data_IF_606633857144
#
_entry.id   IF_606633857144
#
_cell.length_a   1.000
_cell.length_b   1.000
_cell.length_c   1.000
_cell.angle_alpha   90.00
_cell.angle_beta   90.00
_cell.angle_gamma   90.00
#
_symmetry.space_group_name_H-M   'P 1'
#
loop_
_entity.id
_entity.type
_entity.pdbx_description
1 polymer ?
#
# COMPACT_ATOMS: atom_id res chain seq x y z
N UNK A 1 -38.90 47.19 -48.73
CA UNK A 1 -38.53 46.20 -47.83
C UNK A 1 -37.24 46.01 -47.78
N UNK A 2 -36.86 46.18 -46.18
CA UNK A 2 -35.31 45.75 -46.32
C UNK A 2 -34.95 44.56 -45.14
N UNK A 3 -34.83 43.07 -45.81
CA UNK A 3 -34.47 42.48 -44.67
C UNK A 3 -33.32 42.52 -44.02
N UNK A 4 -33.50 42.32 -42.73
CA UNK A 4 -32.59 42.17 -41.57
C UNK A 4 -32.12 40.95 -41.54
N UNK A 5 -30.54 40.71 -41.80
CA UNK A 5 -29.97 39.66 -41.69
C UNK A 5 -29.19 39.61 -40.00
N UNK A 6 -29.87 38.85 -39.57
CA UNK A 6 -29.42 38.35 -38.06
C UNK A 6 -28.34 37.76 -38.35
N UNK A 7 -26.87 38.26 -38.23
CA UNK A 7 -25.90 37.22 -38.15
C UNK A 7 -25.44 36.46 -36.58
N UNK A 8 -26.42 35.09 -36.32
CA UNK A 8 -26.11 34.73 -34.65
C UNK A 8 -24.48 34.01 -35.31
N UNK A 9 -23.62 34.43 -34.19
CA UNK A 9 -22.48 33.93 -33.91
C UNK A 9 -22.42 32.98 -33.07
N UNK A 10 -22.74 32.09 -33.15
CA UNK A 10 -21.85 30.65 -31.90
C UNK A 10 -20.88 31.16 -31.66
N UNK A 11 -20.90 31.39 -30.55
CA UNK A 11 -19.31 31.38 -29.21
C UNK A 11 -18.81 29.76 -28.87
N UNK A 12 -18.36 29.26 -30.13
CA UNK A 12 -17.93 27.31 -29.05
C UNK A 12 -16.66 28.31 -27.76
N UNK A 13 -17.22 27.96 -26.94
CA UNK A 13 -16.38 27.93 -25.62
C UNK A 13 -15.64 26.72 -25.57
N UNK A 14 -14.63 26.73 -26.25
CA UNK A 14 -13.20 25.63 -25.75
C UNK A 14 -12.84 25.65 -24.46
N UNK A 15 -13.71 25.04 -23.90
CA UNK A 15 -13.67 24.43 -22.43
C UNK A 15 -12.39 23.26 -22.62
N UNK A 16 -10.82 23.89 -22.54
CA UNK A 16 -10.06 23.39 -22.07
C UNK A 16 -9.92 22.55 -20.90
N UNK A 17 -10.18 21.16 -20.93
CA UNK A 17 -10.32 20.81 -19.37
C UNK A 17 -8.59 20.96 -19.36
N UNK A 18 -7.95 21.70 -18.21
CA UNK A 18 -6.70 21.44 -17.79
C UNK A 18 -6.66 19.86 -17.14
N UNK A 19 -5.83 19.00 -17.35
CA UNK A 19 -6.61 18.29 -16.45
C UNK A 19 -5.58 18.30 -15.23
N UNK A 20 -6.51 18.86 -14.01
CA UNK A 20 -5.75 19.19 -12.83
C UNK A 20 -5.01 18.33 -12.38
N UNK A 21 -3.97 18.17 -11.92
CA UNK A 21 -3.17 17.28 -11.41
C UNK A 21 -3.62 16.99 -9.98
N UNK A 22 -4.30 15.59 -9.60
CA UNK A 22 -4.49 15.45 -8.42
C UNK A 22 -3.28 16.07 -7.02
N UNK A 23 -3.96 16.76 -6.27
CA UNK A 23 -3.61 17.46 -4.96
C UNK A 23 -3.59 16.26 -3.83
N UNK A 24 -2.71 15.90 -3.02
CA UNK A 24 -3.13 14.83 -2.08
C UNK A 24 -1.97 15.75 -0.68
N UNK A 25 -2.98 15.51 0.67
CA UNK A 25 -2.66 16.46 1.37
C UNK A 25 -3.20 16.29 2.48
N UNK A 26 -2.19 16.72 4.02
CA UNK A 26 -3.03 16.50 4.94
C UNK A 26 -3.29 17.47 5.77
N UNK A 27 -4.68 17.22 6.34
CA UNK A 27 -5.10 18.42 6.77
C UNK A 27 -5.64 17.84 7.83
N UNK A 28 -5.46 18.55 9.28
CA UNK A 28 -6.23 18.30 10.70
C UNK A 28 -5.91 16.26 10.75
N UNK A 29 -4.88 16.01 10.38
CA UNK A 29 -4.13 14.58 10.45
C UNK A 29 -5.07 13.64 9.73
N UNK A 30 -5.63 13.74 8.66
CA UNK A 30 -6.64 13.16 7.43
C UNK A 30 -6.01 13.72 6.13
N UNK A 31 -5.84 12.48 5.31
CA UNK A 31 -4.99 11.95 3.79
C UNK A 31 -6.81 13.02 3.13
N UNK A 32 -6.37 13.59 2.42
CA UNK A 32 -7.56 14.39 1.37
C UNK A 32 -6.95 14.33 0.03
N UNK A 33 -7.84 13.41 -1.06
CA UNK A 33 -6.93 14.00 -2.48
C UNK A 33 -8.05 15.01 -3.41
N UNK A 34 -7.98 16.32 -3.64
CA UNK A 34 -8.46 17.18 -4.10
C UNK A 34 -9.88 17.57 -3.36
N UNK A 35 -8.98 17.92 -1.84
CA UNK A 35 -10.13 18.36 -0.58
C UNK A 35 -10.87 17.44 -0.61
N UNK A 36 -10.81 16.20 -0.98
CA UNK A 36 -11.91 15.30 -0.15
C UNK A 36 -11.46 14.43 0.20
N UNK A 37 -11.88 14.37 1.89
CA UNK A 37 -11.06 13.27 2.80
C UNK A 37 -11.48 11.71 2.44
N UNK A 38 -9.85 11.15 2.21
CA UNK A 38 -9.60 10.06 1.55
C UNK A 38 -8.94 9.27 2.76
N UNK A 39 -10.26 7.58 2.72
CA UNK A 39 -9.30 6.64 3.58
C UNK A 39 -8.96 5.65 2.92
N UNK A 40 -7.99 5.02 3.27
CA UNK A 40 -6.67 4.10 2.04
C UNK A 40 -7.73 3.09 2.77
N UNK A 41 -8.40 2.38 1.31
CA UNK A 41 -8.92 1.08 1.53
C UNK A 41 -7.73 -0.12 0.49
N UNK A 42 -6.51 -0.37 1.09
CA UNK A 42 -5.74 -0.67 0.11
C UNK A 42 -5.63 -2.40 0.19
N UNK A 43 -4.59 -2.63 -0.60
CA UNK A 43 -3.68 -4.30 -0.52
C UNK A 43 -2.37 -3.81 -0.81
N UNK A 44 -1.45 -4.73 -1.14
CA UNK A 44 -0.28 -5.01 -1.36
C UNK A 44 -0.37 -5.29 -2.49
N UNK A 45 0.09 -4.82 -3.98
CA UNK A 45 -0.14 -5.96 -5.02
C UNK A 45 1.55 -5.97 -5.65
N UNK A 46 1.67 -7.47 -5.74
CA UNK A 46 2.81 -7.54 -6.12
C UNK A 46 2.74 -8.81 -7.26
N UNK A 47 2.26 -9.06 -8.48
CA UNK A 47 1.95 -9.99 -8.79
C UNK A 47 3.06 -10.66 -9.70
N UNK A 48 3.32 -11.93 -9.45
CA UNK A 48 4.46 -12.48 -9.57
C UNK A 48 3.43 -13.65 -10.11
N UNK A 49 3.92 -13.75 -11.40
CA UNK A 49 3.57 -15.60 -12.11
C UNK A 49 4.12 -16.42 -11.79
N UNK A 50 3.33 -17.92 -11.53
CA UNK A 50 4.05 -18.94 -11.28
C UNK A 50 5.19 -19.67 -12.35
N UNK A 51 6.63 -20.20 -10.92
CA UNK A 51 7.40 -20.57 -11.27
C UNK A 51 8.51 -19.03 -11.68
N UNK A 52 7.98 -17.75 -11.32
CA UNK A 52 8.83 -16.80 -11.88
C UNK A 52 9.42 -15.76 -10.04
N UNK A 53 10.12 -14.67 -10.31
CA UNK A 53 10.72 -14.41 -9.23
C UNK A 53 10.44 -12.55 -9.00
N UNK A 54 10.03 -12.17 -10.72
CA UNK A 54 9.66 -10.95 -10.59
C UNK A 54 8.84 -10.83 -10.71
N UNK A 55 7.80 -9.67 -10.87
CA UNK A 55 6.62 -9.56 -10.81
C UNK A 55 5.78 -9.12 -12.50
N UNK A 56 5.13 -9.61 -12.90
CA UNK A 56 4.28 -8.83 -14.42
C UNK A 56 2.74 -8.71 -13.68
N UNK A 57 2.35 -7.81 -14.70
CA UNK A 57 1.23 -6.82 -14.99
C UNK A 57 0.40 -7.52 -15.53
N UNK A 58 0.67 -8.58 -16.65
CA UNK A 58 0.09 -9.38 -17.98
C UNK A 58 -1.62 -9.92 -17.05
N UNK A 59 -1.72 -9.58 -16.34
CA UNK A 59 -3.23 -9.77 -14.99
C UNK A 59 -3.95 -8.53 -14.90
N UNK A 60 -3.41 -7.69 -15.44
CA UNK A 60 -3.45 -6.28 -14.47
C UNK A 60 -5.32 -6.01 -14.89
N UNK A 61 -5.66 -6.20 -15.95
CA UNK A 61 -6.95 -5.60 -16.23
C UNK A 61 -7.91 -6.65 -15.53
N UNK A 62 -7.85 -8.22 -15.28
CA UNK A 62 -8.64 -8.97 -14.33
C UNK A 62 -8.59 -8.29 -12.53
N UNK A 63 -7.33 -8.06 -12.38
CA UNK A 63 -7.13 -7.58 -11.01
C UNK A 63 -7.22 -6.41 -10.62
N UNK A 64 -7.27 -5.55 -11.21
CA UNK A 64 -8.35 -4.21 -11.20
C UNK A 64 -10.04 -4.28 -11.26
N UNK A 65 -10.71 -4.82 -12.25
CA UNK A 65 -11.64 -5.46 -12.00
C UNK A 65 -12.36 -6.19 -10.47
N UNK A 66 -11.57 -7.82 -10.05
CA UNK A 66 -11.44 -8.11 -8.41
C UNK A 66 -11.23 -6.61 -7.55
N UNK A 67 -10.49 -5.89 -7.61
CA UNK A 67 -10.07 -4.91 -7.22
C UNK A 67 -11.17 -3.79 -6.86
N UNK A 68 -11.69 -3.39 -7.85
CA UNK A 68 -12.97 -2.66 -7.93
C UNK A 68 -13.93 -3.38 -6.92
N UNK A 69 -14.48 -4.92 -7.79
CA UNK A 69 -15.36 -5.35 -6.42
C UNK A 69 -15.24 -5.38 -5.35
N UNK A 70 -14.27 -5.64 -5.04
CA UNK A 70 -13.13 -5.02 -3.54
C UNK A 70 -13.84 -4.48 -2.53
N UNK A 71 -13.90 -3.25 -3.44
CA UNK A 71 -14.04 -1.72 -2.87
C UNK A 71 -12.78 -1.00 -2.83
N UNK A 72 -11.52 -1.96 -3.19
CA UNK A 72 -10.36 -1.50 -3.04
C UNK A 72 -9.90 0.09 -3.60
N UNK A 73 -9.85 0.72 -3.26
CA UNK A 73 -9.33 2.23 -3.70
C UNK A 73 -7.65 2.44 -4.26
N UNK A 74 -6.79 1.58 -3.54
CA UNK A 74 -5.33 1.99 -3.24
C UNK A 74 -4.29 0.32 -3.46
N UNK A 75 -3.78 0.36 -4.10
CA UNK A 75 -2.65 -0.55 -4.20
C UNK A 75 -1.26 -0.25 -3.70
N UNK A 76 -0.53 -0.75 -2.76
CA UNK A 76 0.64 -0.29 -2.27
C UNK A 76 2.26 -1.30 -2.95
N UNK A 77 2.85 -0.73 -3.64
CA UNK A 77 3.77 -1.57 -4.63
C UNK A 77 5.07 -1.11 -3.82
N UNK A 78 5.92 -2.44 -4.16
CA UNK A 78 7.20 -2.74 -2.98
C UNK A 78 8.64 -1.91 -3.91
N UNK A 79 8.03 -1.69 -5.30
CA UNK A 79 9.26 -0.94 -6.23
C UNK A 79 8.31 -0.27 -7.29
N UNK A 80 8.72 0.80 -7.89
CA UNK A 80 7.86 1.42 -8.71
C UNK A 80 7.16 1.31 -10.05
N UNK A 81 6.15 1.59 -10.45
CA UNK A 81 5.58 1.08 -11.21
C UNK A 81 6.42 2.24 -12.94
N UNK A 82 7.25 2.05 -13.80
CA UNK A 82 7.88 2.17 -15.00
C UNK A 82 7.04 1.81 -15.95
N UNK A 83 5.93 1.78 -15.82
CA UNK A 83 4.90 2.05 -17.11
C UNK A 83 3.61 2.32 -17.50
N UNK A 84 3.67 3.93 -18.02
CA UNK A 84 2.67 4.66 -17.98
C UNK A 84 1.66 4.00 -18.43
N UNK A 85 1.06 2.94 -19.70
CA UNK A 85 0.00 2.15 -19.66
C UNK A 85 -1.04 1.43 -18.28
N UNK A 86 0.22 1.02 -17.72
CA UNK A 86 -0.54 0.08 -16.59
C UNK A 86 -0.62 1.30 -15.46
N UNK A 87 -0.17 2.62 -15.55
CA UNK A 87 -0.74 3.77 -14.23
C UNK A 87 -1.64 4.26 -14.85
N UNK A 88 -2.20 4.41 -16.15
CA UNK A 88 -3.50 4.92 -16.52
C UNK A 88 -4.41 3.49 -16.35
N UNK A 89 -4.16 2.53 -16.51
CA UNK A 89 -5.24 1.04 -16.45
C UNK A 89 -5.46 1.54 -14.19
N UNK A 90 -4.44 1.61 -13.79
CA UNK A 90 -5.04 1.67 -12.50
C UNK A 90 -5.99 3.59 -11.90
N UNK A 91 -5.59 4.47 -12.61
CA UNK A 91 -6.61 5.48 -12.63
C UNK A 91 -7.30 5.37 -13.20
N UNK A 92 -8.09 4.96 -14.49
CA UNK A 92 -9.03 4.52 -14.97
C UNK A 92 -9.75 3.60 -14.37
N UNK A 93 -9.46 2.56 -13.60
CA UNK A 93 -9.82 1.80 -12.24
C UNK A 93 -10.03 2.67 -11.33
N UNK A 94 -10.08 4.24 -11.31
CA UNK A 94 -10.13 4.86 -10.15
C UNK A 94 -9.61 4.53 -8.36
N UNK A 95 -8.54 3.71 -9.31
CA UNK A 95 -7.79 2.94 -8.49
C UNK A 95 -6.19 4.19 -7.90
N UNK A 96 -5.42 4.31 -6.45
CA UNK A 96 -4.21 4.77 -6.19
C UNK A 96 -3.18 4.12 -5.73
N UNK A 97 -1.99 4.62 -6.15
CA UNK A 97 -0.58 4.09 -6.31
C UNK A 97 0.19 4.30 -4.96
N UNK A 98 0.24 4.13 -4.16
CA UNK A 98 1.63 4.33 -2.81
C UNK A 98 2.39 3.42 -3.50
N UNK A 99 3.82 4.59 -4.03
CA UNK A 99 4.79 4.09 -4.80
C UNK A 99 6.16 3.94 -3.93
N UNK A 100 6.34 2.80 -3.40
CA UNK A 100 7.81 2.37 -2.76
C UNK A 100 9.26 2.67 -3.58
N UNK A 101 9.97 3.70 -2.41
CA UNK A 101 11.49 3.78 -3.08
C UNK A 101 12.10 2.63 -2.08
N UNK A 102 13.12 1.64 -2.92
CA UNK A 102 13.92 1.18 -1.96
C UNK A 102 15.51 2.00 -1.66
N UNK A 103 16.05 1.07 -1.03
CA UNK A 103 17.48 1.23 -0.68
C UNK A 103 18.35 0.29 -1.83
N UNK A 104 19.18 0.63 -2.19
CA UNK A 104 20.48 -0.19 -3.38
C UNK A 104 19.76 -0.99 -3.98
N UNK A 105 18.32 -0.50 -4.92
CA UNK A 105 17.89 -1.68 -5.98
C UNK A 105 18.49 -1.86 -7.12
N UNK A 106 19.74 -1.74 -7.59
CA UNK A 106 20.55 -2.37 -8.80
C UNK A 106 20.18 -1.32 -9.29
N UNK A 107 20.18 -0.12 -9.45
CA UNK A 107 19.94 1.02 -10.25
C UNK A 107 18.24 1.13 -10.97
N UNK A 108 17.34 0.57 -10.07
CA UNK A 108 16.34 0.88 -10.59
C UNK A 108 15.61 1.86 -9.42
N UNK A 109 15.63 3.29 -9.69
CA UNK A 109 14.76 3.94 -8.86
C UNK A 109 14.71 3.57 -7.39
N UNK A 110 15.93 4.05 -6.98
CA UNK A 110 16.33 3.46 -5.16
C UNK A 110 17.01 4.93 -4.86
N UNK A 111 17.09 5.01 -3.46
CA UNK A 111 17.35 6.12 -2.42
C UNK A 111 18.88 6.36 -2.41
N UNK A 112 19.93 5.25 -2.20
CA UNK A 112 21.24 5.45 -2.44
C UNK A 112 21.67 6.18 -3.49
N UNK A 113 21.11 5.87 -4.47
CA UNK A 113 21.60 6.08 -5.87
C UNK A 113 20.84 7.50 -7.00
N UNK A 114 19.90 7.59 -5.71
CA UNK A 114 19.34 8.88 -6.03
C UNK A 114 18.20 8.57 -7.50
N UNK A 115 18.21 7.53 -8.26
CA UNK A 115 17.53 7.61 -9.27
C UNK A 115 16.51 7.11 -9.18
N UNK A 116 15.49 7.60 -7.75
CA UNK A 116 14.24 7.96 -7.43
C UNK A 116 13.85 9.42 -7.80
N UNK A 117 14.45 9.93 -8.02
CA UNK A 117 14.34 11.65 -8.58
C UNK A 117 13.85 11.54 -10.05
N UNK A 118 14.80 10.69 -10.73
CA UNK A 118 13.68 10.62 -11.81
C UNK A 118 12.29 10.14 -12.15
N UNK A 119 12.37 9.13 -11.27
CA UNK A 119 10.74 8.71 -11.52
C UNK A 119 9.72 9.40 -10.82
N UNK A 120 10.35 10.28 -9.88
CA UNK A 120 9.36 11.49 -9.22
C UNK A 120 9.16 12.50 -10.35
N UNK A 121 9.96 12.74 -11.23
CA UNK A 121 10.12 14.12 -11.87
C UNK A 121 9.08 13.69 -12.95
N UNK A 122 9.04 12.17 -14.08
CA UNK A 122 8.44 12.00 -14.78
C UNK A 122 7.10 11.64 -14.26
N UNK A 123 6.60 11.32 -13.07
CA UNK A 123 5.05 10.83 -13.15
C UNK A 123 4.68 11.66 -11.77
N UNK A 124 4.94 12.34 -10.93
CA UNK A 124 4.15 13.35 -10.02
C UNK A 124 2.75 14.00 -10.24
N UNK A 125 2.51 14.27 -11.63
CA UNK A 125 1.11 14.56 -12.47
C UNK A 125 0.19 13.40 -12.87
N UNK A 126 1.01 12.16 -12.48
CA UNK A 126 -0.09 11.17 -12.70
C UNK A 126 -0.74 11.21 -11.75
N UNK A 127 -2.12 11.14 -12.56
CA UNK A 127 -3.16 11.14 -11.36
C UNK A 127 -3.60 9.60 -10.25
N UNK A 128 -2.59 8.61 -10.73
CA UNK A 128 -2.49 7.31 -10.28
C UNK A 128 -1.81 7.61 -8.71
N UNK A 129 -0.86 8.53 -8.80
CA UNK A 129 0.01 8.62 -7.44
C UNK A 129 -1.00 8.90 -6.51
N UNK A 130 -0.79 8.57 -5.29
CA UNK A 130 -1.46 8.88 -4.28
C UNK A 130 -0.46 9.60 -3.11
N UNK A 131 1.09 9.16 -2.80
CA UNK A 131 1.93 9.29 -2.03
C UNK A 131 3.26 8.58 -2.54
N UNK A 132 4.70 9.09 -1.89
CA UNK A 132 5.49 8.54 -2.19
C UNK A 132 6.11 7.78 -0.51
N UNK A 133 6.37 6.42 -1.02
CA UNK A 133 6.82 5.54 0.08
C UNK A 133 8.44 5.57 0.07
N UNK A 134 9.11 5.98 1.00
CA UNK A 134 10.89 5.49 1.31
C UNK A 134 10.73 4.27 2.17
N UNK A 135 11.51 2.96 1.76
CA UNK A 135 11.62 1.96 2.29
C UNK A 135 10.78 0.79 2.86
N UNK A 136 10.65 -0.21 3.45
CA UNK A 136 9.73 -1.06 3.75
C UNK A 136 10.67 -2.33 5.33
N UNK A 137 9.83 -2.13 5.97
CA UNK A 137 11.03 -2.31 7.50
C UNK A 137 12.30 -2.35 7.78
N UNK A 138 13.11 -1.45 7.29
CA UNK A 138 13.80 -1.24 7.25
C UNK A 138 15.29 -1.45 8.56
N UNK A 139 14.29 -0.43 9.95
CA UNK A 139 14.43 -0.78 10.89
C UNK A 139 14.94 -1.77 11.32
N UNK A 140 14.70 -2.96 10.81
CA UNK A 140 15.10 -4.37 11.54
C UNK A 140 15.96 -4.86 10.75
N UNK A 141 17.00 -4.29 9.82
CA UNK A 141 18.16 -4.73 8.85
C UNK A 141 19.33 -3.42 9.11
N UNK A 142 19.56 -3.72 10.03
CA UNK A 142 20.68 -2.69 10.39
C UNK A 142 22.09 -2.85 9.55
N UNK A 143 22.21 -4.44 9.40
CA UNK A 143 23.15 -4.48 8.57
C UNK A 143 23.48 -4.28 7.32
N UNK A 144 22.11 -3.95 6.90
CA UNK A 144 22.19 -2.86 5.35
C UNK A 144 22.63 -1.34 5.63
N UNK A 145 22.68 -1.12 6.78
CA UNK A 145 23.36 0.57 7.29
C UNK A 145 24.59 0.28 7.98
N UNK A 146 25.39 -0.85 7.22
CA UNK A 146 26.84 -0.68 8.70
C UNK A 146 26.19 -0.54 9.94
N UNK A 147 25.42 -1.48 10.43
CA UNK A 147 25.18 -2.02 11.40
C UNK A 147 24.81 -0.87 12.21
N UNK A 148 24.39 0.53 12.00
CA UNK A 148 24.00 1.67 12.36
C UNK A 148 22.70 2.13 11.65
N UNK A 149 21.28 1.45 12.49
CA UNK A 149 19.96 2.00 11.92
C UNK A 149 20.05 3.82 10.93
N UNK A 150 20.60 4.22 11.93
CA UNK A 150 20.89 5.50 11.80
C UNK A 150 20.74 6.14 10.59
N UNK A 151 21.93 5.56 9.83
CA UNK A 151 22.23 5.81 8.92
C UNK A 151 21.11 5.75 7.40
N UNK A 152 20.27 4.70 7.97
CA UNK A 152 19.00 4.19 6.89
C UNK A 152 17.91 5.97 7.37
N UNK A 153 17.65 5.98 8.72
CA UNK A 153 16.75 6.89 9.12
C UNK A 153 17.12 8.89 8.25
N UNK A 154 18.69 8.92 8.27
CA UNK A 154 19.45 10.07 7.46
C UNK A 154 19.00 9.87 6.19
N UNK A 155 18.99 8.90 5.42
CA UNK A 155 19.08 8.80 4.49
C UNK A 155 17.77 8.70 3.74
N UNK A 156 16.94 8.36 4.73
CA UNK A 156 15.12 8.28 4.09
C UNK A 156 14.91 9.93 4.37
N UNK A 157 14.96 10.52 5.67
CA UNK A 157 14.71 12.35 5.85
C UNK A 157 15.40 13.02 4.63
N UNK A 158 16.84 12.53 4.53
CA UNK A 158 17.12 13.89 3.39
C UNK A 158 16.24 12.95 2.10
N UNK A 159 16.17 12.08 1.71
CA UNK A 159 15.48 11.85 0.53
C UNK A 159 13.74 12.14 0.64
N UNK A 160 12.96 12.50 1.49
CA UNK A 160 12.14 12.79 1.64
C UNK A 160 11.83 14.59 0.92
N UNK A 161 13.14 15.43 2.40
CA UNK A 161 13.41 16.78 2.14
C UNK A 161 13.63 17.21 0.48
N UNK A 162 14.45 15.95 -0.10
CA UNK A 162 14.56 16.13 -1.32
C UNK A 162 13.17 16.33 -2.51
N UNK A 163 12.64 15.33 -2.08
CA UNK A 163 11.42 14.69 -2.71
C UNK A 163 9.92 16.01 -2.58
N UNK A 164 10.10 16.50 -1.64
CA UNK A 164 8.94 17.44 -1.06
C UNK A 164 9.86 19.03 -1.91
N UNK A 165 10.94 19.30 -2.29
CA UNK A 165 11.51 20.43 -3.05
C UNK A 165 10.77 20.32 -4.65
N UNK A 166 10.86 18.59 -4.99
CA UNK A 166 10.04 18.71 -6.27
C UNK A 166 9.24 18.80 -6.32
N UNK A 167 8.30 17.77 -5.69
CA UNK A 167 6.84 17.34 -5.64
C UNK A 167 6.48 17.93 -4.47
N UNK A 168 5.11 18.90 -5.13
CA UNK A 168 4.27 20.03 -4.00
C UNK A 168 2.88 19.22 -3.92
N UNK A 169 2.77 18.23 -4.28
CA UNK A 169 1.38 17.54 -4.58
C UNK A 169 0.98 16.83 -3.65
N UNK A 170 2.02 15.56 -3.46
CA UNK A 170 1.93 14.67 -2.89
C UNK A 170 3.02 14.11 -1.87
N UNK A 171 2.43 14.36 -0.19
CA UNK A 171 2.88 13.30 0.57
C UNK A 171 3.61 12.74 0.54
N UNK A 172 5.08 12.88 1.78
CA UNK A 172 6.13 11.58 1.74
C UNK A 172 5.90 10.71 2.84
N UNK A 173 5.93 9.12 2.97
CA UNK A 173 5.96 8.04 4.17
C UNK A 173 7.27 7.60 3.79
N UNK A 174 7.03 6.88 5.17
CA UNK A 174 7.76 5.48 5.06
C UNK A 174 6.96 4.26 5.69
N UNK A 175 7.28 2.83 5.43
CA UNK A 175 6.51 1.58 5.97
C UNK A 175 7.59 1.38 6.70
N UNK A 176 7.32 1.66 8.21
CA UNK A 176 8.07 0.99 9.22
C UNK A 176 7.77 -0.19 10.33
N UNK A 177 8.39 -0.84 10.37
CA UNK A 177 7.69 -2.73 11.52
C UNK A 177 8.24 -1.62 12.56
N UNK A 178 6.44 -2.06 12.96
CA UNK A 178 6.17 -1.65 14.45
C UNK A 178 5.96 0.08 14.42
N UNK A 179 5.82 0.18 15.74
CA UNK A 179 5.83 1.89 16.21
C UNK A 179 7.08 2.20 16.09
N UNK A 180 7.49 3.42 15.11
CA UNK A 180 9.04 4.43 15.52
C UNK A 180 9.10 5.27 16.77
N UNK A 181 10.06 4.45 16.59
CA UNK A 181 10.62 4.78 18.48
C UNK A 181 10.77 6.32 18.46
N UNK A 182 10.86 6.78 19.51
CA UNK A 182 11.25 8.66 19.73
C UNK A 182 12.34 8.67 18.91
N UNK A 183 13.65 8.26 18.50
CA UNK A 183 14.61 8.47 17.89
C UNK A 183 14.41 8.58 16.28
N UNK A 184 13.84 7.66 15.38
CA UNK A 184 13.34 7.74 14.23
C UNK A 184 12.48 8.14 13.99
N UNK A 185 11.51 8.92 14.72
CA UNK A 185 10.36 10.39 14.68
C UNK A 185 11.09 11.29 14.33
N UNK A 186 11.94 11.68 15.29
CA UNK A 186 12.58 12.82 15.37
C UNK A 186 13.67 13.15 14.13
N UNK A 187 14.55 11.82 13.88
CA UNK A 187 15.16 11.76 12.45
C UNK A 187 14.79 11.66 11.42
N UNK A 188 13.22 11.50 11.34
CA UNK A 188 12.17 11.23 10.07
C UNK A 188 11.16 12.66 9.88
N UNK A 189 11.77 13.70 10.49
CA UNK A 189 11.27 14.89 10.82
C UNK A 189 10.51 15.61 8.95
N UNK A 190 10.85 14.81 8.17
CA UNK A 190 10.81 15.30 7.16
C UNK A 190 9.21 14.38 6.65
N UNK A 191 8.84 13.52 6.76
CA UNK A 191 7.98 12.48 6.98
C UNK A 191 6.84 13.27 6.95
N UNK A 192 5.59 12.79 6.33
CA UNK A 192 4.46 13.85 6.35
C UNK A 192 3.01 12.40 7.03
N UNK A 193 3.35 11.41 6.58
CA UNK A 193 2.58 10.31 7.25
C UNK A 193 3.39 8.93 7.36
N UNK A 194 3.31 8.65 8.50
CA UNK A 194 3.88 7.12 8.97
C UNK A 194 2.84 6.22 8.49
N UNK A 195 3.44 5.31 7.64
CA UNK A 195 2.41 3.42 7.51
C UNK A 195 3.70 2.67 8.59
N UNK A 196 3.12 1.81 8.87
CA UNK A 196 3.37 1.13 9.92
C UNK A 196 3.41 -0.35 9.59
N UNK A 197 4.41 -1.15 9.19
CA UNK A 197 3.56 -2.83 8.96
C UNK A 197 3.53 -3.76 10.38
N UNK A 198 1.92 -4.27 10.66
CA UNK A 198 1.40 -4.62 12.17
C UNK A 198 0.68 -5.93 12.11
N UNK A 199 0.97 -7.13 12.29
CA UNK A 199 0.33 -8.29 12.18
C UNK A 199 -0.28 -8.25 13.51
N UNK A 200 -1.22 -8.43 14.05
CA UNK A 200 -2.05 -8.61 15.87
C UNK A 200 -3.19 -9.50 15.74
N UNK A 201 -3.12 -10.47 14.75
CA UNK A 201 -4.32 -11.56 15.05
C UNK A 201 -5.28 -10.88 14.32
N UNK A 202 -5.95 -10.73 15.11
CA UNK A 202 -7.57 -9.92 15.00
C UNK A 202 -7.60 -8.75 15.67
N UNK A 203 -6.51 -8.12 16.62
CA UNK A 203 -6.86 -6.50 16.67
C UNK A 203 -5.94 -5.67 16.96
N UNK A 204 -5.21 -4.79 16.03
CA UNK A 204 -4.14 -4.11 15.70
C UNK A 204 -4.58 -2.46 16.47
N UNK A 205 -5.54 -2.65 16.64
CA UNK A 205 -6.09 -1.08 17.09
C UNK A 205 -5.41 -0.30 18.40
N UNK A 206 -4.91 -1.11 19.33
CA UNK A 206 -4.02 -0.78 20.88
C UNK A 206 -3.50 0.06 20.08
N UNK A 207 -2.27 -0.26 18.77
CA UNK A 207 -1.18 0.76 18.28
C UNK A 207 -1.82 2.16 17.58
N UNK A 208 -2.97 2.42 17.43
CA UNK A 208 -3.13 3.58 16.89
C UNK A 208 -3.62 4.12 17.91
N UNK A 209 -3.75 3.79 19.10
CA UNK A 209 -3.94 4.51 20.63
C UNK A 209 -2.35 5.16 21.29
N UNK A 210 -1.47 4.08 20.90
CA UNK A 210 -0.50 4.17 21.30
C UNK A 210 -0.01 5.75 20.17
N UNK A 211 0.53 5.45 19.42
CA UNK A 211 0.43 6.55 18.09
C UNK A 211 0.18 7.68 18.48
N UNK A 212 -1.14 7.91 18.36
CA UNK A 212 -1.20 9.07 19.21
C UNK A 212 -0.99 9.99 20.54
N UNK A 213 -0.42 8.78 21.43
CA UNK A 213 0.44 9.58 22.89
C UNK A 213 1.91 9.94 22.25
N UNK A 214 2.23 9.47 20.94
CA UNK A 214 3.42 9.67 21.03
C UNK A 214 3.88 10.81 19.65
N UNK A 215 3.09 11.05 18.58
CA UNK A 215 3.11 11.76 17.83
C UNK A 215 1.85 12.09 17.18
N UNK A 216 1.63 13.16 16.66
CA UNK A 216 0.39 14.70 16.20
C UNK A 216 0.48 14.20 14.36
N UNK A 217 1.53 13.39 13.75
CA UNK A 217 1.56 12.63 12.53
C UNK A 217 0.26 12.11 11.67
N UNK A 218 -0.32 11.62 10.52
CA UNK A 218 -1.27 10.54 10.83
C UNK A 218 -0.37 9.40 10.46
N UNK A 219 -0.81 8.24 10.25
CA UNK A 219 -0.70 6.79 10.58
C UNK A 219 -1.54 6.12 9.72
N UNK A 220 -1.00 5.37 9.49
CA UNK A 220 -1.94 4.28 8.28
C UNK A 220 -0.77 2.99 8.31
N UNK A 221 -1.68 1.63 8.78
CA UNK A 221 -0.89 0.20 8.46
C UNK A 221 -0.80 0.02 7.02
N UNK A 222 0.57 0.17 7.05
CA UNK A 222 1.37 -0.07 5.32
C UNK A 222 1.08 -1.80 5.47
N UNK A 223 1.24 -2.16 5.99
CA UNK A 223 0.57 -3.87 5.72
C UNK A 223 0.04 -4.26 7.39
N UNK A 224 -0.94 -4.98 6.50
CA UNK A 224 -1.31 -5.87 7.92
C UNK A 224 -2.71 -7.29 7.51
N UNK A 225 -2.68 -8.00 8.13
CA UNK A 225 -3.68 -8.90 7.50
C UNK A 225 -3.45 -10.34 8.06
N UNK A 226 -3.63 -11.60 7.72
CA UNK A 226 -3.86 -13.34 8.00
C UNK A 226 -3.61 -13.70 6.44
N UNK A 227 -2.81 -14.86 6.94
CA UNK A 227 -2.55 -16.14 5.80
C UNK A 227 -4.04 -16.77 5.99
N UNK A 228 -4.11 -17.91 4.70
CA UNK A 228 -5.19 -19.13 4.77
C UNK A 228 -3.69 -20.22 5.56
N UNK A 229 -3.11 -20.66 5.99
CA UNK A 229 -2.67 -21.22 6.64
C UNK A 229 -2.55 -21.97 7.85
N UNK A 230 -3.34 -22.91 8.52
CA UNK A 230 -2.59 -23.07 9.89
C UNK A 230 -1.43 -23.79 10.16
N UNK A 231 -0.88 -23.80 10.67
CA UNK A 231 0.30 -25.25 11.19
C UNK A 231 0.45 -26.27 11.95
N UNK A 232 -0.86 -25.43 12.68
CA UNK A 232 -1.36 -26.23 14.07
C UNK A 232 -2.85 -26.11 14.17
N UNK A 233 -3.88 -27.08 15.00
CA UNK A 233 -5.35 -26.74 14.97
C UNK A 233 -5.41 -25.42 16.46
N UNK A 234 -6.41 -24.82 16.17
CA UNK A 234 -6.50 -24.05 16.79
C UNK A 234 -8.36 -23.17 17.33
N UNK A 235 -8.49 -23.77 18.33
CA UNK A 235 -9.88 -24.05 18.16
C UNK A 235 -10.75 -24.86 17.43
N UNK A 236 -11.88 -24.21 16.25
CA UNK A 236 -12.17 -24.95 15.33
C UNK A 236 -11.97 -24.78 14.00
N UNK A 237 -10.21 -23.67 13.95
CA UNK A 237 -9.98 -24.22 12.86
C UNK A 237 -8.93 -25.36 13.04
N UNK A 238 -8.99 -25.86 11.75
CA UNK A 238 -7.44 -27.07 11.73
C UNK A 238 -6.57 -26.71 10.48
N UNK A 239 -5.87 -27.95 11.00
CA UNK A 239 -4.27 -27.90 10.55
C UNK A 239 -4.59 -27.89 8.53
N UNK A 240 -3.86 -26.99 7.78
CA UNK A 240 -3.64 -26.88 6.56
C UNK A 240 -4.20 -25.93 6.25
N UNK A 241 -4.37 -26.05 4.79
CA UNK A 241 -5.03 -24.79 3.83
C UNK A 241 -6.39 -23.98 4.44
N UNK A 242 -6.65 -23.19 5.33
CA UNK A 242 -8.46 -23.09 5.93
C UNK A 242 -8.30 -21.68 6.02
N UNK A 243 -9.11 -21.44 4.35
CA UNK A 243 -9.88 -19.97 4.55
C UNK A 243 -10.41 -19.20 5.68
N UNK A 244 -11.48 -20.47 6.79
CA UNK A 244 -12.06 -19.37 7.28
C UNK A 244 -11.00 -18.78 8.36
N UNK A 245 -10.21 -19.74 8.35
CA UNK A 245 -9.10 -18.74 9.87
C UNK A 245 -9.07 -17.49 9.22
N UNK A 246 -8.27 -17.15 8.21
CA UNK A 246 -7.83 -16.10 7.13
C UNK A 246 -9.23 -15.03 7.53
N UNK A 247 -10.15 -15.75 7.07
CA UNK A 247 -11.58 -14.72 6.81
C UNK A 247 -11.90 -14.20 7.86
N UNK A 248 -12.02 -14.95 9.37
CA UNK A 248 -12.30 -14.76 10.89
C UNK A 248 -10.75 -13.62 11.10
N UNK A 249 -10.47 -13.98 11.10
CA UNK A 249 -8.68 -12.82 11.42
C UNK A 249 -8.85 -11.82 11.00
N UNK A 250 -8.92 -11.70 9.43
CA UNK A 250 -9.19 -10.36 8.27
C UNK A 250 -10.45 -9.76 8.69
N UNK A 251 -11.68 -10.64 9.22
CA UNK A 251 -13.31 -9.91 9.29
C UNK A 251 -12.92 -8.91 10.98
N UNK A 252 -12.33 -9.14 11.84
CA UNK A 252 -12.12 -8.36 12.82
C UNK A 252 -10.91 -7.90 13.52
N UNK A 253 -9.82 -7.45 12.33
CA UNK A 253 -8.92 -6.81 12.17
C UNK A 253 -9.49 -5.65 11.43
N UNK A 254 -10.59 -5.92 10.30
CA UNK A 254 -10.71 -4.58 9.74
C UNK A 254 -12.04 -4.35 10.24
N UNK A 255 -12.87 -4.68 10.58
CA UNK A 255 -14.08 -4.56 11.96
C UNK A 255 -13.24 -3.55 12.97
N UNK A 256 -12.44 -3.80 13.60
CA UNK A 256 -11.84 -3.06 14.43
C UNK A 256 -11.08 -1.67 14.13
N UNK A 257 -10.59 -2.00 13.11
CA UNK A 257 -10.09 -0.32 12.47
C UNK A 257 -11.04 0.39 12.07
N UNK A 258 -12.06 -0.06 11.45
CA UNK A 258 -13.07 0.56 11.09
C UNK A 258 -13.84 1.66 12.21
N UNK A 259 -13.72 0.99 12.83
CA UNK A 259 -13.97 1.69 14.31
C UNK A 259 -13.63 2.92 15.07
N UNK A 260 -12.50 2.80 14.23
CA UNK A 260 -10.92 3.77 14.77
C UNK A 260 -10.98 5.20 13.41
N UNK A 261 -11.50 4.67 12.79
CA UNK A 261 -11.47 5.98 10.91
C UNK A 261 -11.43 7.31 11.23
N UNK A 262 -11.86 7.53 12.45
CA UNK A 262 -11.68 9.16 12.49
C UNK A 262 -10.24 9.34 12.58
N UNK A 263 -9.16 8.37 13.20
CA UNK A 263 -8.48 8.88 14.14
C UNK A 263 -6.97 7.96 13.09
N UNK A 264 -7.73 7.39 12.12
CA UNK A 264 -6.43 6.93 11.32
C UNK A 264 -6.65 7.29 9.77
N UNK A 265 -5.37 7.04 8.95
CA UNK A 265 -5.27 7.17 7.73
C UNK A 265 -6.00 6.36 6.65
N UNK A 266 -6.17 4.56 7.16
CA UNK A 266 -6.45 3.89 6.72
C UNK A 266 -5.58 2.39 6.85
N UNK A 267 -5.69 1.25 6.03
CA UNK A 267 -5.66 0.22 5.76
C UNK A 267 -4.89 -0.53 4.39
N UNK A 268 -3.72 -0.83 4.37
CA UNK A 268 -3.37 -2.00 3.49
C UNK A 268 -3.13 -3.58 3.55
N UNK A 269 -3.99 -4.33 3.40
CA UNK A 269 -4.07 -5.46 3.64
C UNK A 269 -2.84 -6.25 2.88
N UNK A 270 -2.34 -7.17 3.18
CA UNK A 270 -1.16 -7.98 2.86
C UNK A 270 -1.78 -8.95 2.54
N UNK A 271 -2.10 -9.68 1.07
CA UNK A 271 -1.90 -9.41 0.07
C UNK A 271 -3.10 -9.54 -0.86
N UNK A 272 -2.96 -8.99 -1.95
CA UNK A 272 -4.15 -9.03 -2.91
C UNK A 272 -4.11 -10.90 -3.35
N UNK A 273 -2.80 -11.22 -4.17
CA UNK A 273 -2.54 -12.23 -4.71
C UNK A 273 -1.67 -13.29 -3.82
N UNK A 274 -1.82 -14.49 -3.99
CA UNK A 274 -0.51 -15.57 -3.13
C UNK A 274 0.42 -15.51 -4.06
N UNK A 275 1.97 -15.40 -3.22
CA UNK A 275 2.73 -15.12 -3.79
C UNK A 275 4.09 -16.51 -3.98
N UNK A 276 3.45 -17.44 -4.69
CA UNK A 276 4.71 -18.64 -4.56
C UNK A 276 5.65 -18.24 -5.13
N UNK A 277 6.47 -17.45 -4.90
CA UNK A 277 8.09 -17.12 -4.93
C UNK A 277 8.73 -16.71 -3.59
N UNK A 278 7.70 -16.68 -2.69
CA UNK A 278 8.30 -16.10 -1.22
C UNK A 278 8.68 -17.49 -0.62
N UNK A 279 8.66 -18.56 -0.77
CA UNK A 279 9.68 -19.85 0.12
C UNK A 279 9.89 -20.86 -1.31
N UNK A 280 10.65 -21.48 -0.57
CA UNK A 280 10.55 -23.03 -1.46
C UNK A 280 10.63 -22.96 -2.68
N UNK A 281 9.71 -23.42 -3.77
CA UNK A 281 9.64 -23.39 -5.34
C UNK A 281 8.63 -22.68 -6.16
N UNK A 282 8.82 -21.61 -6.46
CA UNK A 282 7.86 -20.87 -7.31
C UNK A 282 6.73 -21.37 -7.67
N UNK A 283 7.31 -23.01 -8.30
CA UNK A 283 6.05 -23.62 -9.35
C UNK A 283 5.24 -24.19 -8.54
N UNK A 284 5.16 -24.11 -7.08
CA UNK A 284 4.15 -24.45 -6.00
C UNK A 284 3.98 -23.61 -4.60
N UNK A 285 2.99 -23.84 -4.27
CA UNK A 285 2.68 -23.40 -2.61
C UNK A 285 3.53 -24.21 -1.76
N UNK A 286 4.31 -23.39 -1.29
CA UNK A 286 5.11 -23.65 -0.36
C UNK A 286 4.80 -23.05 1.28
N UNK A 287 5.14 -24.05 2.12
CA UNK A 287 4.92 -23.51 3.44
C UNK A 287 6.28 -22.94 3.97
N UNK A 288 6.16 -21.57 5.03
CA UNK A 288 7.05 -20.95 5.40
C UNK A 288 7.17 -19.93 4.65
N UNK A 289 8.52 -19.24 4.73
CA UNK A 289 9.05 -17.88 3.91
C UNK A 289 9.52 -17.16 4.61
N UNK A 290 9.81 -15.75 4.45
CA UNK A 290 11.05 -14.85 5.17
C UNK A 290 10.96 -14.77 6.32
N UNK A 291 9.89 -13.95 7.25
CA UNK A 291 9.72 -14.11 8.61
C UNK A 291 9.09 -15.27 9.50
N UNK A 292 10.24 -15.95 9.52
CA UNK A 292 10.34 -17.54 10.24
C UNK A 292 9.86 -17.53 11.77
N UNK A 293 9.99 -16.15 12.16
CA UNK A 293 9.69 -15.48 13.68
C UNK A 293 8.79 -14.80 13.88
N UNK A 294 8.12 -14.53 12.75
CA UNK A 294 6.86 -13.22 12.80
C UNK A 294 5.53 -14.12 14.00
N UNK A 295 5.03 -13.24 14.58
CA UNK A 295 4.11 -13.95 15.55
C UNK A 295 2.75 -14.28 14.84
N UNK A 296 2.87 -14.11 13.41
CA UNK A 296 1.94 -14.84 12.64
C UNK A 296 0.28 -14.73 12.72
N UNK A 297 -0.11 -15.17 11.95
CA UNK A 297 -1.40 -15.48 11.66
C UNK A 297 -2.03 -16.60 10.93
N UNK A 298 -3.34 -17.19 10.78
CA UNK A 298 -4.10 -16.91 11.78
C UNK A 298 -4.03 -18.24 13.22
N UNK A 299 -3.18 -17.37 13.98
CA UNK A 299 -3.56 -17.68 15.43
C UNK A 299 -1.83 -18.98 15.88
N UNK A 300 -1.73 -19.03 14.82
CA UNK A 300 -0.36 -20.10 14.99
C UNK A 300 0.84 -19.68 14.92
N UNK A 301 1.46 -18.67 15.02
CA UNK A 301 2.29 -18.23 15.10
C UNK A 301 3.36 -18.65 13.62
N UNK A 302 3.49 -19.14 12.51
CA UNK A 302 3.72 -18.84 11.45
C UNK A 302 3.52 -17.95 10.00
N UNK A 303 4.39 -17.36 9.37
CA UNK A 303 4.30 -16.56 8.83
C UNK A 303 3.57 -16.90 6.97
N UNK A 304 3.70 -18.24 6.81
CA UNK A 304 3.17 -18.94 5.78
C UNK A 304 2.94 -17.78 4.59
N UNK A 305 4.11 -16.91 3.86
CA UNK A 305 4.31 -15.90 3.62
C UNK A 305 3.52 -16.00 2.28
N UNK A 306 3.25 -17.12 1.47
CA UNK A 306 2.30 -17.68 0.10
C UNK A 306 1.23 -17.89 0.21
N UNK A 307 0.51 -17.62 1.03
CA UNK A 307 -0.79 -18.11 1.29
C UNK A 307 -1.80 -16.71 1.79
N UNK A 308 -1.20 -15.71 1.67
CA UNK A 308 -1.40 -14.39 2.06
C UNK A 308 -2.39 -13.78 1.10
N UNK A 309 -2.70 -13.97 0.40
CA UNK A 309 -3.83 -13.49 -0.63
C UNK A 309 -5.25 -13.72 -0.09
N UNK A 310 -5.81 -12.51 -1.36
CA UNK A 310 -7.38 -12.53 -0.67
C UNK A 310 -7.57 -12.88 -1.95
N UNK A 311 -6.93 -13.28 -2.97
CA UNK A 311 -7.34 -14.23 -3.99
C UNK A 311 -5.95 -15.30 -4.05
N UNK A 312 -6.36 -16.55 -4.48
CA UNK A 312 -5.70 -17.27 -4.78
C UNK A 312 -3.96 -16.78 -6.31
N UNK A 313 -3.58 -17.66 -6.67
CA UNK A 313 -2.31 -17.37 -7.64
C UNK A 313 -3.22 -17.43 -9.30
N UNK A 314 -4.50 -18.04 -8.80
CA UNK A 314 -5.57 -17.92 -10.46
C UNK A 314 -6.29 -16.64 -10.31
N UNK A 315 -6.35 -16.10 -9.14
CA UNK A 315 -7.17 -14.80 -8.61
C UNK A 315 -8.59 -15.37 -8.64
N UNK A 316 -8.79 -16.78 -8.39
CA UNK A 316 -9.84 -17.30 -7.47
C UNK A 316 -10.83 -16.59 -6.02
N UNK A 317 -11.20 -15.99 -6.00
CA UNK A 317 -11.34 -15.27 -4.92
C UNK A 317 -11.22 -16.39 -3.36
N UNK A 318 -10.73 -16.40 -2.41
CA UNK A 318 -10.92 -16.69 -1.18
C UNK A 318 -12.06 -16.20 -0.05
N UNK A 319 -12.20 -17.06 0.61
CA UNK A 319 -13.50 -16.16 1.57
C UNK A 319 -13.09 -15.09 2.27
N UNK A 320 -11.90 -14.62 2.52
CA UNK A 320 -11.27 -13.89 2.91
C UNK A 320 -11.84 -12.22 2.02
N UNK A 321 -12.11 -12.52 0.79
CA UNK A 321 -12.50 -11.51 -0.27
C UNK A 321 -13.42 -10.90 0.01
N UNK A 322 -14.49 -11.91 0.44
CA UNK A 322 -16.05 -10.96 0.94
C UNK A 322 -16.33 -10.43 1.96
N UNK A 323 -15.06 -10.43 3.00
CA UNK A 323 -14.42 -10.12 4.39
C UNK A 323 -14.40 -8.63 3.37
N UNK A 324 -12.97 -8.13 2.86
CA UNK A 324 -12.60 -7.54 2.32
C UNK A 324 -14.00 -6.39 1.48
N UNK A 325 -14.67 -7.20 0.85
CA UNK A 325 -15.44 -6.50 0.16
C UNK A 325 -16.97 -5.87 1.21
N UNK A 326 -17.07 -6.55 2.17
CA UNK A 326 -17.92 -6.09 2.78
C UNK A 326 -17.92 -4.54 3.32
N UNK A 327 -16.90 -4.68 4.16
CA UNK A 327 -16.00 -3.60 4.49
C UNK A 327 -15.61 -2.56 3.55
N UNK A 328 -15.35 -2.82 2.69
CA UNK A 328 -14.16 -1.54 1.66
C UNK A 328 -15.72 -0.90 0.96
N UNK A 329 -16.73 -1.75 0.53
CA UNK A 329 -18.00 -1.00 0.06
C UNK A 329 -18.60 -0.05 0.69
N UNK A 330 -18.55 -0.38 1.95
CA UNK A 330 -19.52 0.63 3.43
C UNK A 330 -18.57 1.87 3.28
#
# INVERSE_FOLDING_TARGET
MKKLIVLTSLIFALITQTLDVNKVEIENNKLNVNGIEYFIKGVCYDPVPIGKTIRSFNTIDKDLLLMQEAGINTIRVYSPIDDLAILNKIDEAGIKVITNFGYNQNGYYDILNGTYIDYIKKYKNHNAILFWELGNEYNYHPEWFNMNIDNWYHSMNNAAKKIKQIDKNHPVSTAHGEIPNKKARQMGSNIDIWGINVYRWDDPTPLIEEWEKVSDLPLYFSETGSDSYMTKDYNEFKKGINEDAQAAANHNIIKNIFKMKEKFTGIIIFQFVDGLWKAGNPEKQDIGGWAPNSTGVPYDGSPNEEFWGIVDINRNKKKTFEVVKKFFNN
#
